data_IF_553339570029
#
_entry.id   IF_553339570029
#
_cell.length_a   1.000
_cell.length_b   1.000
_cell.length_c   1.000
_cell.angle_alpha   90.00
_cell.angle_beta   90.00
_cell.angle_gamma   90.00
#
_symmetry.space_group_name_H-M   'P 1'
#
loop_
_entity.id
_entity.type
_entity.pdbx_description
1 polymer ?
#
# COMPACT_ATOMS: atom_id res chain seq x y z
N UNK A 1 -23.19 -14.64 -12.80
CA UNK A 1 -22.84 -13.17 -13.17
C UNK A 1 -21.56 -12.37 -12.09
N UNK A 2 -21.09 -11.77 -12.48
CA UNK A 2 -20.12 -11.16 -11.07
C UNK A 2 -21.00 -10.09 -11.12
N UNK A 3 -21.39 -9.87 -9.49
CA UNK A 3 -21.89 -8.84 -9.16
C UNK A 3 -21.67 -7.69 -8.74
N UNK A 4 -19.91 -7.85 -8.23
CA UNK A 4 -18.70 -6.87 -7.79
C UNK A 4 -17.39 -7.34 -7.63
N UNK A 5 -16.70 -6.41 -8.53
CA UNK A 5 -15.52 -6.63 -8.42
C UNK A 5 -14.31 -5.36 -8.05
N UNK A 6 -13.71 -5.36 -6.79
CA UNK A 6 -13.75 -4.14 -6.50
C UNK A 6 -11.65 -4.46 -6.16
N UNK A 7 -10.83 -4.14 -7.03
CA UNK A 7 -9.35 -4.44 -6.37
C UNK A 7 -9.04 -3.23 -5.70
N UNK A 8 -8.35 -3.00 -4.34
CA UNK A 8 -8.22 -2.27 -3.82
C UNK A 8 -6.29 -2.47 -4.05
N UNK A 9 -5.90 -1.00 -4.31
CA UNK A 9 -4.05 -1.12 -4.57
C UNK A 9 -4.18 0.22 -3.49
N UNK A 10 -2.61 -0.10 -3.29
CA UNK A 10 -2.09 0.88 -2.61
C UNK A 10 -1.73 2.23 -3.81
N UNK A 11 -1.73 3.47 -3.09
CA UNK A 11 -1.17 4.20 -4.21
C UNK A 11 0.05 4.02 -4.94
N UNK A 12 0.12 4.66 -6.06
CA UNK A 12 0.94 3.94 -7.38
C UNK A 12 2.97 4.57 -7.02
N UNK A 13 3.27 3.64 -6.67
CA UNK A 13 4.66 4.21 -6.78
C UNK A 13 5.46 5.46 -7.39
N UNK A 14 6.06 6.17 -6.76
CA UNK A 14 6.75 7.13 -8.07
C UNK A 14 7.35 6.69 -8.96
N UNK A 15 6.79 7.14 -10.02
CA UNK A 15 7.75 6.05 -11.13
C UNK A 15 8.96 6.20 -11.37
N UNK A 16 10.00 5.48 -12.37
CA UNK A 16 11.45 4.90 -11.92
C UNK A 16 12.14 6.45 -12.88
N UNK A 17 11.38 6.95 -13.68
CA UNK A 17 11.99 8.90 -13.99
C UNK A 17 11.57 10.03 -12.74
N UNK A 18 11.10 10.00 -11.99
CA UNK A 18 11.35 10.80 -10.75
C UNK A 18 11.63 10.07 -9.96
N UNK A 19 12.29 8.85 -9.44
CA UNK A 19 13.13 8.41 -8.41
C UNK A 19 14.18 8.49 -9.18
N UNK A 20 14.75 8.18 -10.06
CA UNK A 20 15.90 8.51 -10.75
C UNK A 20 16.69 10.27 -10.77
N UNK A 21 15.61 10.94 -10.86
CA UNK A 21 15.70 12.34 -10.67
C UNK A 21 16.02 13.10 -9.41
N UNK A 22 15.26 11.99 -8.54
CA UNK A 22 15.81 12.45 -6.88
C UNK A 22 16.85 11.91 -6.72
N UNK A 23 17.10 10.63 -7.18
CA UNK A 23 18.10 9.94 -6.43
C UNK A 23 19.62 10.67 -6.95
N UNK A 24 19.78 10.81 -8.55
CA UNK A 24 20.53 11.51 -9.40
C UNK A 24 20.98 13.05 -8.48
N UNK A 25 19.77 14.04 -8.45
CA UNK A 25 20.01 15.33 -8.11
C UNK A 25 20.41 15.44 -6.53
N UNK A 26 19.88 14.44 -5.53
CA UNK A 26 20.71 14.48 -4.34
C UNK A 26 22.14 13.59 -4.07
N UNK A 27 22.17 13.03 -5.33
CA UNK A 27 23.83 12.09 -5.47
C UNK A 27 24.76 13.48 -5.80
N UNK A 28 24.28 14.57 -6.64
CA UNK A 28 25.37 15.51 -7.29
C UNK A 28 25.04 16.47 -6.08
N UNK A 29 24.20 16.46 -5.55
CA UNK A 29 24.43 17.67 -4.21
C UNK A 29 25.06 17.36 -3.66
N UNK A 30 25.17 16.14 -3.16
CA UNK A 30 26.08 15.74 -1.81
C UNK A 30 27.54 14.81 -2.59
N UNK A 31 27.81 15.26 -3.73
CA UNK A 31 28.97 15.19 -4.47
C UNK A 31 29.32 16.56 -4.74
N UNK A 32 29.15 17.20 -4.59
CA UNK A 32 29.30 19.22 -4.95
C UNK A 32 29.63 19.27 -3.26
N UNK A 33 28.90 18.88 -2.34
CA UNK A 33 29.05 19.51 -0.96
C UNK A 33 30.42 18.52 -0.44
N UNK A 34 30.62 17.34 -0.52
CA UNK A 34 31.37 16.01 -0.50
C UNK A 34 32.92 16.78 -0.77
N UNK A 35 32.77 17.22 -2.22
CA UNK A 35 34.37 17.92 -2.96
C UNK A 35 34.97 19.07 -1.72
N UNK A 36 34.14 20.07 -1.53
CA UNK A 36 34.82 20.47 -0.67
C UNK A 36 35.55 20.38 0.49
N UNK A 37 34.76 19.10 1.39
CA UNK A 37 35.58 18.93 2.49
C UNK A 37 36.68 17.85 2.45
N UNK A 38 36.50 17.34 0.72
CA UNK A 38 37.60 16.58 0.35
C UNK A 38 38.82 17.03 0.26
N UNK A 39 38.41 18.46 -0.82
CA UNK A 39 40.10 19.23 -1.01
C UNK A 39 40.50 20.06 0.64
N UNK A 40 39.55 20.12 1.80
CA UNK A 40 39.98 20.08 3.10
C UNK A 40 40.72 18.76 4.11
N UNK A 41 40.58 17.93 3.59
CA UNK A 41 41.37 16.72 3.67
C UNK A 41 40.59 15.59 4.67
N UNK A 42 38.94 15.96 4.30
CA UNK A 42 37.88 15.17 5.54
C UNK A 42 37.35 14.07 4.38
N UNK A 43 38.25 13.32 3.75
CA UNK A 43 37.86 12.33 2.86
C UNK A 43 37.39 10.69 3.89
N UNK A 44 36.85 11.09 5.06
CA UNK A 44 35.99 9.82 5.69
C UNK A 44 34.77 10.32 6.12
N UNK A 45 34.24 11.18 5.24
CA UNK A 45 32.81 11.70 4.64
C UNK A 45 32.23 10.82 3.62
N UNK A 46 33.30 10.29 2.93
CA UNK A 46 32.86 9.15 1.59
C UNK A 46 31.76 7.66 1.72
N UNK A 47 32.67 7.08 2.91
CA UNK A 47 31.86 5.92 3.41
C UNK A 47 30.53 6.50 3.54
N UNK A 48 30.10 7.68 4.37
CA UNK A 48 28.70 8.04 4.51
C UNK A 48 28.08 8.40 3.65
N UNK A 49 28.26 9.28 2.73
CA UNK A 49 27.87 9.64 1.26
C UNK A 49 27.23 8.21 0.39
N UNK A 50 28.34 7.07 0.38
CA UNK A 50 27.85 6.05 -0.31
C UNK A 50 26.83 5.21 0.95
N UNK A 51 26.65 5.17 1.92
CA UNK A 51 26.18 4.52 2.75
C UNK A 51 24.50 5.33 2.59
N UNK A 52 24.58 6.86 2.73
CA UNK A 52 23.16 7.21 2.58
C UNK A 52 22.48 7.14 1.17
N UNK A 53 23.32 7.17 0.20
CA UNK A 53 22.60 6.91 -1.27
C UNK A 53 22.26 5.28 -1.53
N UNK A 54 23.10 4.52 -1.18
CA UNK A 54 22.45 3.24 -0.71
C UNK A 54 21.12 2.58 -0.05
N UNK A 55 21.18 3.83 1.19
CA UNK A 55 19.70 3.64 2.07
C UNK A 55 18.77 4.29 0.94
N UNK A 56 19.14 5.38 0.38
CA UNK A 56 17.69 6.21 -0.45
C UNK A 56 17.24 5.29 -1.09
N UNK A 57 18.13 4.61 -2.19
CA UNK A 57 17.69 3.14 -3.29
C UNK A 57 17.29 2.69 -3.11
N UNK A 58 17.75 1.83 -1.44
CA UNK A 58 16.63 1.13 -1.20
C UNK A 58 15.46 0.93 -0.54
N UNK A 59 15.46 2.13 -0.32
CA UNK A 59 14.11 3.01 0.60
C UNK A 59 12.74 2.74 -0.96
N UNK A 60 13.59 3.41 -1.82
CA UNK A 60 12.55 3.69 -3.04
C UNK A 60 12.04 1.97 -3.93
N UNK A 61 13.38 1.45 -3.40
CA UNK A 61 12.95 -0.39 -4.08
C UNK A 61 11.94 -1.30 -3.43
N UNK A 62 12.45 -1.02 -2.02
CA UNK A 62 10.98 -1.32 -0.87
C UNK A 62 10.60 -0.88 -0.71
N UNK A 63 9.93 0.21 -1.18
CA UNK A 63 8.61 0.73 -1.55
C UNK A 63 7.84 0.69 -2.47
N UNK A 64 8.69 0.71 -3.79
CA UNK A 64 8.10 0.12 -5.31
C UNK A 64 7.64 -1.52 -4.92
N UNK A 65 8.58 -2.30 -3.85
CA UNK A 65 7.77 -3.61 -3.84
C UNK A 65 6.91 -3.66 -3.09
N UNK A 66 6.78 -2.89 -2.13
CA UNK A 66 5.34 -2.62 -1.16
C UNK A 66 3.64 -2.13 -2.10
N UNK A 67 4.48 -1.69 -3.36
CA UNK A 67 3.12 -1.07 -3.96
C UNK A 67 2.78 -2.44 -4.73
N UNK A 68 3.19 -3.70 -5.04
CA UNK A 68 2.93 -4.85 -5.65
C UNK A 68 1.69 -5.59 -5.29
N UNK A 69 1.58 -5.12 -3.18
CA UNK A 69 0.82 -5.66 -2.38
C UNK A 69 -0.68 -5.59 -2.89
N UNK A 70 -1.79 -6.51 -3.43
CA UNK A 70 -3.26 -5.09 -3.84
C UNK A 70 -4.41 -6.63 -2.87
N UNK A 71 -5.17 -6.32 -2.75
CA UNK A 71 -6.70 -6.62 -2.06
C UNK A 71 -7.68 -6.55 -3.19
N UNK A 72 -8.63 -7.88 -3.26
CA UNK A 72 -9.55 -7.67 -4.34
C UNK A 72 -10.80 -8.39 -3.54
N UNK A 73 -11.85 -8.18 -3.49
CA UNK A 73 -13.23 -8.08 -2.91
C UNK A 73 -14.19 -8.64 -4.46
N UNK A 74 -14.47 -9.69 -4.51
CA UNK A 74 -15.27 -10.06 -5.83
C UNK A 74 -16.92 -11.04 -4.80
N UNK A 75 -17.59 -10.29 -5.51
CA UNK A 75 -19.05 -10.75 -5.12
C UNK A 75 -19.55 -11.42 -6.47
N UNK A 76 -19.71 -13.15 -6.45
CA UNK A 76 -20.59 -13.00 -7.59
C UNK A 76 -21.79 -14.72 -7.01
N UNK A 77 -22.04 -15.23 -8.21
CA UNK A 77 -23.15 -16.38 -7.82
C UNK A 77 -22.88 -17.24 -6.70
N UNK A 78 -21.43 -17.17 -6.35
CA UNK A 78 -20.53 -18.59 -5.76
C UNK A 78 -20.44 -17.79 -4.32
N UNK A 79 -20.63 -16.37 -4.48
CA UNK A 79 -19.90 -15.99 -2.86
C UNK A 79 -19.75 -14.60 -2.65
N UNK A 80 -18.98 -14.08 -2.05
CA UNK A 80 -18.02 -13.22 -1.23
C UNK A 80 -16.75 -13.96 -1.27
N UNK A 81 -15.91 -13.29 -2.45
CA UNK A 81 -14.33 -13.92 -2.21
C UNK A 81 -13.35 -12.50 -1.98
N UNK A 82 -12.77 -12.85 -0.64
CA UNK A 82 -12.27 -12.01 -0.67
C UNK A 82 -10.21 -12.47 -0.72
N UNK A 83 -9.58 -11.48 -1.84
CA UNK A 83 -8.21 -12.38 -1.87
C UNK A 83 -7.14 -11.08 -1.64
N UNK A 84 -6.20 -11.46 -0.63
CA UNK A 84 -4.79 -10.59 -0.21
C UNK A 84 -4.07 -11.14 -0.61
N UNK A 85 -3.36 -10.60 -2.01
CA UNK A 85 -1.97 -10.50 -2.57
C UNK A 85 -0.86 -10.14 -1.80
N UNK A 86 -0.29 -10.61 -1.50
CA UNK A 86 1.42 -9.83 -0.83
C UNK A 86 2.43 -9.56 -1.69
N UNK A 87 2.93 -8.29 -1.22
CA UNK A 87 4.56 -7.61 -1.80
C UNK A 87 5.08 -8.96 -2.86
N UNK A 88 5.39 -10.13 -2.08
CA UNK A 88 5.87 -11.73 -2.61
C UNK A 88 5.20 -11.96 -3.61
N UNK A 89 3.82 -11.77 -3.79
CA UNK A 89 3.43 -12.71 -4.97
C UNK A 89 2.38 -13.79 -3.63
N UNK A 90 2.69 -13.78 -2.31
CA UNK A 90 1.70 -15.26 -2.06
C UNK A 90 0.24 -14.44 -1.78
N UNK A 91 -0.99 -15.41 -1.80
CA UNK A 91 -2.19 -14.87 -1.83
C UNK A 91 -2.66 -15.94 -0.60
N UNK A 92 -3.94 -15.27 0.11
CA UNK A 92 -4.51 -15.92 0.99
C UNK A 92 -6.21 -15.32 0.36
N UNK A 93 -6.74 -16.54 0.37
CA UNK A 93 -8.45 -16.12 -0.19
C UNK A 93 -8.66 -16.36 1.38
N UNK A 94 -10.18 -15.90 1.29
CA UNK A 94 -11.05 -16.48 2.67
C UNK A 94 -11.86 -16.25 1.33
N UNK A 95 -13.22 -16.80 1.39
CA UNK A 95 -14.74 -17.15 1.23
C UNK A 95 -15.73 -17.08 2.01
N UNK A 96 -16.26 -16.46 1.80
CA UNK A 96 -17.33 -15.64 2.88
C UNK A 96 -19.09 -15.88 1.64
N UNK A 97 -19.74 -16.41 2.93
CA UNK A 97 -21.29 -16.13 2.47
C UNK A 97 -21.92 -14.71 2.74
N UNK A 98 -22.54 -14.48 1.44
CA UNK A 98 -22.65 -12.79 1.26
C UNK A 98 -24.15 -12.55 2.39
N UNK A 99 -25.05 -13.71 2.94
CA UNK A 99 -26.38 -13.74 3.78
C UNK A 99 -25.39 -13.70 4.81
N UNK A 100 -24.57 -13.93 5.53
CA UNK A 100 -23.92 -13.47 6.89
C UNK A 100 -22.95 -12.75 7.05
N UNK A 101 -22.60 -11.83 5.94
CA UNK A 101 -21.44 -11.44 5.88
C UNK A 101 -21.97 -10.24 6.52
N UNK A 102 -21.38 -9.03 6.89
CA UNK A 102 -21.82 -7.82 7.54
C UNK A 102 -20.76 -6.78 6.99
N UNK A 103 -20.67 -5.59 6.71
CA UNK A 103 -19.57 -4.57 6.53
C UNK A 103 -19.62 -4.05 7.89
N UNK A 104 -18.74 -3.76 8.41
CA UNK A 104 -18.69 -2.50 9.18
C UNK A 104 -17.59 -1.39 9.20
N UNK A 105 -18.37 -0.15 9.37
CA UNK A 105 -17.14 1.19 9.50
C UNK A 105 -16.86 1.25 10.62
N UNK A 106 -15.24 1.16 11.38
CA UNK A 106 -14.94 1.43 13.00
C UNK A 106 -14.54 2.82 12.44
N UNK A 107 -15.08 3.53 13.11
CA UNK A 107 -14.53 5.00 13.42
C UNK A 107 -13.74 5.26 14.69
N UNK A 108 -12.56 5.32 13.96
CA UNK A 108 -11.37 5.59 15.49
C UNK A 108 -11.28 7.20 15.80
N UNK A 109 -10.63 8.06 16.24
CA UNK A 109 -10.07 9.35 16.09
C UNK A 109 -10.06 9.77 14.64
N UNK A 110 -11.29 10.72 14.43
CA UNK A 110 -11.09 11.71 13.04
C UNK A 110 -10.10 12.36 12.73
N UNK A 111 -9.72 11.71 11.22
CA UNK A 111 -10.47 11.11 10.22
C UNK A 111 -9.94 9.69 10.38
N UNK A 112 -9.47 9.47 11.04
CA UNK A 112 -9.27 7.64 10.75
C UNK A 112 -10.65 6.47 11.22
N UNK A 113 -10.32 5.75 10.41
CA UNK A 113 -11.27 4.62 10.23
C UNK A 113 -11.06 2.83 9.77
N UNK A 114 -11.30 1.95 10.32
CA UNK A 114 -10.99 0.84 9.96
C UNK A 114 -12.41 0.25 9.15
N UNK A 115 -11.74 -0.58 8.08
CA UNK A 115 -12.89 -0.86 7.27
C UNK A 115 -12.93 -2.44 7.56
N UNK A 116 -13.79 -3.22 8.58
CA UNK A 116 -14.02 -4.56 8.46
C UNK A 116 -15.46 -5.42 7.37
N UNK A 117 -14.45 -6.52 7.15
CA UNK A 117 -15.67 -8.04 7.04
C UNK A 117 -15.76 -8.77 8.37
N UNK A 118 -17.04 -8.91 8.30
CA UNK A 118 -17.03 -9.97 9.59
C UNK A 118 -18.15 -11.23 9.15
N UNK A 119 -18.10 -12.23 9.16
CA UNK A 119 -18.41 -13.22 9.32
C UNK A 119 -18.53 -14.35 10.46
N UNK A 120 -19.70 -14.76 11.34
CA UNK A 120 -19.70 -15.23 12.73
C UNK A 120 -18.63 -15.49 13.07
N UNK A 121 -18.10 -14.21 13.41
CA UNK A 121 -17.36 -14.22 14.84
C UNK A 121 -15.61 -13.94 14.14
N UNK A 122 -15.68 -14.01 12.93
CA UNK A 122 -14.39 -13.54 12.07
C UNK A 122 -14.34 -12.01 11.83
N UNK A 123 -13.25 -11.68 12.00
CA UNK A 123 -13.19 -9.77 11.27
C UNK A 123 -12.16 -9.98 10.48
N UNK A 124 -12.47 -9.92 9.31
CA UNK A 124 -11.29 -8.85 8.45
C UNK A 124 -10.98 -7.95 7.95
N UNK A 125 -10.03 -6.83 8.57
CA UNK A 125 -9.73 -6.10 8.32
C UNK A 125 -9.22 -5.48 6.32
N UNK A 126 -9.85 -4.95 5.96
CA UNK A 126 -10.04 -4.73 4.32
C UNK A 126 -9.64 -3.04 4.40
N UNK A 127 -8.80 -2.95 3.40
CA UNK A 127 -8.48 -1.83 2.83
C UNK A 127 -7.16 -0.99 3.50
N UNK A 128 -6.18 -1.69 3.84
CA UNK A 128 -5.11 -1.19 4.58
C UNK A 128 -4.83 -0.21 3.86
N UNK A 129 -4.81 -0.13 2.75
CA UNK A 129 -3.90 1.07 1.97
C UNK A 129 -4.64 2.17 1.79
N UNK A 130 -6.18 1.73 1.60
CA UNK A 130 -7.07 3.25 1.37
C UNK A 130 -6.84 4.17 2.45
N UNK A 131 -7.48 5.45 1.56
CA UNK A 131 -7.15 6.83 2.74
C UNK A 131 -9.16 6.17 3.44
N UNK A 132 -8.82 7.32 4.84
CA UNK A 132 -10.15 7.00 5.45
C UNK A 132 -11.58 7.45 4.57
N UNK A 133 -11.21 8.27 3.74
CA UNK A 133 -12.35 8.65 2.62
C UNK A 133 -12.70 7.54 1.88
N UNK A 134 -11.87 6.92 0.93
CA UNK A 134 -11.99 5.85 -0.07
C UNK A 134 -12.17 4.53 0.64
N UNK A 135 -12.15 4.16 1.93
CA UNK A 135 -12.57 3.24 3.05
C UNK A 135 -14.34 3.67 3.25
N UNK A 136 -14.20 4.50 3.04
CA UNK A 136 -16.13 5.30 3.32
C UNK A 136 -16.71 4.75 2.36
N UNK A 137 -15.85 5.06 0.81
CA UNK A 137 -16.19 5.05 -0.50
C UNK A 137 -16.79 2.96 -0.75
N UNK A 138 -16.15 2.70 -0.47
CA UNK A 138 -15.97 1.32 -0.62
C UNK A 138 -16.94 0.79 0.05
N UNK A 139 -17.07 1.11 1.74
CA UNK A 139 -18.01 0.51 2.58
C UNK A 139 -19.35 0.84 1.95
N UNK A 140 -19.87 2.26 1.46
CA UNK A 140 -21.27 2.16 0.80
C UNK A 140 -21.18 1.33 -0.36
N UNK A 141 -20.35 1.37 -0.90
CA UNK A 141 -20.48 0.13 -2.18
C UNK A 141 -20.43 -1.41 -1.86
N UNK A 142 -20.22 -1.82 -0.75
CA UNK A 142 -19.96 -2.85 -0.19
C UNK A 142 -20.95 -3.36 0.55
N UNK A 143 -21.91 -2.31 1.19
CA UNK A 143 -23.12 -1.97 2.22
C UNK A 143 -24.15 -2.36 1.35
N UNK A 144 -24.18 -1.90 -0.14
CA UNK A 144 -24.98 -1.76 -1.30
C UNK A 144 -25.03 -3.07 -1.46
N UNK A 145 -23.84 -3.79 -2.26
CA UNK A 145 -23.53 -5.04 -2.82
C UNK A 145 -24.63 -6.25 -1.78
N UNK A 146 -24.31 -6.34 -0.75
CA UNK A 146 -24.62 -7.48 0.22
C UNK A 146 -26.13 -7.26 0.50
N UNK A 147 -26.88 -6.16 0.48
CA UNK A 147 -27.81 -5.96 0.75
C UNK A 147 -29.01 -6.40 -0.38
N UNK A 148 -28.34 -6.23 -1.56
CA UNK A 148 -29.36 -6.30 -2.86
C UNK A 148 -29.36 -7.52 -3.59
#
# INVERSE_FOLDING_TARGET
>A
MTTLDLKLMPPPPLGARPALWIVGGTALVMLLASARFIALGAWPILPFVVVDLALLVWAFRAAARASRAYERVRLDASGLLYSRVAADGSAREFRLEPLFTRVELEALSPPENRLWLGERGRRLLVGRFLTPRERQEVYTVLKRALRG
#
